data_IF_802904857471
#
_entry.id   IF_802904857471
#
_cell.length_a   1.000
_cell.length_b   1.000
_cell.length_c   1.000
_cell.angle_alpha   90.00
_cell.angle_beta   90.00
_cell.angle_gamma   90.00
#
_symmetry.space_group_name_H-M   'P 1'
#
loop_
_entity.id
_entity.type
_entity.pdbx_description
1 polymer ?
#
# COMPACT_ATOMS: atom_id res chain seq x y z
N UNK A 1 2.42 -4.24 1.42
CA UNK A 1 1.49 -4.18 -0.17
C UNK A 1 0.61 -5.32 0.16
N UNK A 2 0.48 -6.63 0.96
CA UNK A 2 -0.50 -7.29 0.41
C UNK A 2 -2.47 -7.02 -0.07
N UNK A 3 -2.57 -5.68 1.31
CA UNK A 3 -3.56 -5.01 0.69
C UNK A 3 -3.91 -4.48 -0.66
N UNK A 4 -2.75 -4.16 -1.23
CA UNK A 4 -2.99 -3.61 -2.40
C UNK A 4 -2.60 -4.32 -3.72
N UNK A 5 -2.03 -5.77 -3.44
CA UNK A 5 -1.84 -7.18 -3.86
C UNK A 5 -3.47 -8.07 -4.55
N UNK A 6 -4.43 -7.45 -2.79
CA UNK A 6 -5.61 -8.41 -3.02
C UNK A 6 -6.42 -7.97 -3.46
N UNK A 7 -6.69 -6.66 -3.02
CA UNK A 7 -8.27 -5.60 -3.72
C UNK A 7 -7.81 -5.14 -4.89
N UNK A 8 -9.58 -4.82 -5.08
CA UNK A 8 -9.08 -4.04 -6.30
C UNK A 8 -9.00 -2.34 -6.70
N UNK A 9 -8.59 -2.20 -7.41
CA UNK A 9 -8.02 -0.77 -7.43
C UNK A 9 -9.24 0.44 -7.01
N UNK A 10 -10.28 0.40 -7.67
CA UNK A 10 -11.63 1.05 -7.54
C UNK A 10 -12.19 1.14 -5.92
N UNK A 11 -12.12 0.11 -4.75
CA UNK A 11 -12.22 -0.72 -3.92
C UNK A 11 -11.36 0.33 -2.72
N UNK A 12 -9.51 0.20 -3.09
CA UNK A 12 -8.76 0.52 -2.44
C UNK A 12 -9.07 2.44 -2.50
N UNK A 13 -9.05 3.24 -3.69
CA UNK A 13 -9.67 4.42 -4.03
C UNK A 13 -11.01 4.92 -3.22
N UNK A 14 -11.64 4.12 -2.70
CA UNK A 14 -13.22 4.15 -2.31
C UNK A 14 -12.87 4.25 -0.78
N UNK A 15 -11.96 2.98 -0.34
CA UNK A 15 -12.19 3.09 1.14
C UNK A 15 -10.86 4.22 2.13
N UNK A 16 -9.87 4.35 0.92
CA UNK A 16 -8.58 5.64 0.73
C UNK A 16 -9.59 6.97 1.44
N UNK A 17 -10.67 7.36 0.11
CA UNK A 17 -11.59 8.26 0.32
C UNK A 17 -12.25 8.41 1.61
N UNK A 18 -13.23 7.45 1.93
CA UNK A 18 -13.76 7.54 3.48
C UNK A 18 -12.78 7.36 4.78
N UNK A 19 -11.34 6.66 4.63
CA UNK A 19 -10.45 6.67 5.72
C UNK A 19 -9.79 8.13 6.17
N UNK A 20 -9.56 8.62 5.28
CA UNK A 20 -8.76 10.19 5.31
C UNK A 20 -9.83 11.28 5.76
N UNK A 21 -11.32 11.21 5.46
CA UNK A 21 -12.28 11.75 6.46
C UNK A 21 -11.58 11.47 7.95
N UNK A 22 -11.78 10.80 8.45
CA UNK A 22 -11.84 10.67 9.47
C UNK A 22 -9.99 10.24 10.18
N UNK A 23 -9.40 9.95 10.01
CA UNK A 23 -7.47 9.55 9.94
C UNK A 23 -6.88 9.68 8.54
N UNK A 24 -5.50 9.97 9.08
CA UNK A 24 -4.56 9.60 7.69
C UNK A 24 -4.67 8.21 7.35
N UNK A 25 -4.21 8.34 5.99
CA UNK A 25 -3.93 6.80 5.71
C UNK A 25 -2.42 6.48 5.25
N UNK A 26 -2.01 5.50 6.45
CA UNK A 26 -0.57 4.88 6.25
C UNK A 26 -0.82 3.92 5.21
N UNK A 27 0.21 3.57 4.36
CA UNK A 27 0.48 2.78 3.28
C UNK A 27 1.92 2.61 3.66
N UNK A 28 1.95 0.86 3.50
CA UNK A 28 3.27 0.72 3.93
C UNK A 28 3.61 -0.34 2.85
N UNK A 29 4.73 -0.45 2.20
CA UNK A 29 4.96 -1.17 0.88
C UNK A 29 6.60 -1.60 1.13
N UNK A 30 6.38 -2.58 0.16
CA UNK A 30 7.93 -3.59 0.68
C UNK A 30 8.69 -3.33 -0.83
N UNK A 31 9.67 -3.03 -0.50
CA UNK A 31 10.63 -3.29 -1.90
C UNK A 31 10.56 -4.31 -3.03
N UNK A 32 10.23 -5.53 -2.37
CA UNK A 32 9.63 -6.57 -3.86
C UNK A 32 8.26 -6.36 -4.39
N UNK A 33 7.75 -5.43 -3.82
CA UNK A 33 5.85 -5.28 -4.69
C UNK A 33 6.28 -4.15 -5.39
N UNK A 34 7.62 -3.40 -5.58
CA UNK A 34 7.80 -2.66 -6.77
C UNK A 34 8.85 -3.07 -7.85
N UNK A 35 9.40 -4.45 -7.31
CA UNK A 35 10.07 -5.24 -7.82
C UNK A 35 9.67 -6.56 -8.35
N UNK A 36 8.63 -6.76 -9.21
CA UNK A 36 7.72 -8.36 -9.25
C UNK A 36 8.70 -9.27 -9.90
N UNK A 37 9.60 -8.88 -11.21
CA UNK A 37 10.53 -9.53 -11.72
C UNK A 37 11.58 -10.22 -10.48
N UNK A 38 11.47 -9.70 -9.30
CA UNK A 38 13.03 -10.43 -7.99
C UNK A 38 12.79 -12.18 -7.93
N UNK A 39 13.79 -12.84 -7.67
CA UNK A 39 13.47 -13.70 -7.67
C UNK A 39 12.63 -14.44 -6.56
N UNK A 40 12.09 -15.91 -6.44
CA UNK A 40 10.81 -16.03 -6.30
C UNK A 40 11.43 -16.73 -5.15
N UNK A 41 10.71 -17.01 -4.29
CA UNK A 41 11.46 -18.43 -3.29
C UNK A 41 10.32 -19.30 -2.95
N UNK A 42 10.77 -20.53 -3.17
CA UNK A 42 10.25 -21.86 -3.76
C UNK A 42 9.25 -21.96 -2.21
N UNK A 43 8.29 -22.47 -2.89
CA UNK A 43 7.49 -22.82 -1.02
C UNK A 43 5.72 -23.53 -1.59
N UNK A 44 4.89 -23.55 -0.88
CA UNK A 44 4.11 -24.48 -0.57
C UNK A 44 2.57 -23.25 -1.66
N UNK A 45 1.85 -24.20 -2.53
CA UNK A 45 0.92 -23.26 -3.66
C UNK A 45 0.43 -22.16 -2.85
N UNK A 46 -0.09 -22.17 -1.13
CA UNK A 46 -1.18 -21.28 -0.85
C UNK A 46 0.24 -20.18 -0.22
N UNK A 47 1.53 -20.24 0.35
CA UNK A 47 2.39 -19.45 0.61
C UNK A 47 2.91 -18.71 -0.53
N UNK A 48 2.88 -19.18 -1.23
CA UNK A 48 2.84 -18.16 -3.10
C UNK A 48 2.15 -17.55 -3.49
N UNK A 49 0.94 -18.04 -3.02
CA UNK A 49 -0.49 -17.12 -3.64
C UNK A 49 -0.36 -15.98 -2.64
N UNK A 50 0.05 -16.23 -1.31
CA UNK A 50 -0.18 -15.08 -0.70
C UNK A 50 0.69 -13.86 -0.79
N UNK A 51 1.89 -14.38 -1.26
CA UNK A 51 3.28 -14.05 -1.38
C UNK A 51 3.32 -12.83 -2.68
N UNK A 52 2.98 -13.91 -3.79
CA UNK A 52 3.19 -13.29 -5.23
C UNK A 52 1.80 -12.97 -5.90
N UNK A 53 0.79 -13.26 -5.46
CA UNK A 53 -0.66 -12.54 -6.20
C UNK A 53 -0.53 -11.31 -6.64
N UNK A 54 -0.51 -10.95 -7.74
CA UNK A 54 -0.93 -9.59 -8.50
C UNK A 54 0.35 -8.24 -8.36
N UNK A 55 1.37 -9.29 -7.33
CA UNK A 55 2.25 -8.04 -7.59
C UNK A 55 2.19 -7.00 -8.51
N UNK A 56 2.32 -7.39 -9.74
CA UNK A 56 2.52 -6.57 -10.76
C UNK A 56 1.07 -5.39 -11.14
N UNK A 57 0.56 -5.36 -10.19
CA UNK A 57 -1.04 -4.35 -9.77
C UNK A 57 -0.84 -3.72 -8.93
N UNK A 58 0.40 -3.63 -7.91
CA UNK A 58 1.16 -2.87 -6.75
C UNK A 58 1.55 -1.60 -7.28
N UNK A 59 2.05 -1.13 -8.72
CA UNK A 59 2.58 0.56 -8.50
C UNK A 59 1.57 0.96 -8.87
N UNK A 60 0.36 0.66 -10.48
CA UNK A 60 -0.30 1.35 -10.40
C UNK A 60 -1.50 1.45 -9.30
N UNK A 61 -1.83 0.71 -8.56
CA UNK A 61 -2.66 0.74 -7.27
C UNK A 61 -1.98 2.07 -6.55
N UNK A 62 -0.89 2.15 -6.28
CA UNK A 62 -0.58 2.87 -5.72
C UNK A 62 -0.20 4.37 -6.41
N UNK A 63 0.05 4.50 -7.12
CA UNK A 63 -0.16 5.79 -7.93
C UNK A 63 -1.69 6.03 -8.26
N UNK A 64 -2.64 5.30 -8.28
CA UNK A 64 -3.57 5.90 -8.30
C UNK A 64 -4.09 6.25 -6.96
N UNK A 65 -3.21 5.95 -5.36
CA UNK A 65 -3.81 6.56 -4.49
C UNK A 65 -2.95 7.79 -4.10
N UNK A 66 -2.39 7.95 -4.79
CA UNK A 66 -0.88 9.37 -4.39
C UNK A 66 -2.66 9.97 -5.49
N UNK A 67 -2.32 9.50 -6.81
CA UNK A 67 -3.14 10.86 -7.65
C UNK A 67 -4.43 11.48 -6.95
N UNK A 68 -5.14 11.11 -6.07
CA UNK A 68 -6.28 11.25 -5.04
C UNK A 68 -6.53 11.33 -3.78
N UNK A 69 -5.24 11.54 -3.16
CA UNK A 69 -4.93 11.97 -1.92
C UNK A 69 -3.71 13.01 -1.66
N UNK A 70 -4.35 13.54 -1.17
CA UNK A 70 -2.35 14.34 -0.67
C UNK A 70 -1.93 13.48 0.35
N UNK A 71 0.06 13.63 -0.06
CA UNK A 71 0.64 12.87 0.59
C UNK A 71 1.53 13.59 1.44
N UNK A 72 2.71 13.18 2.63
CA UNK A 72 3.29 13.73 2.76
C UNK A 72 4.52 12.81 3.96
N UNK A 73 5.55 13.36 4.51
CA UNK A 73 6.39 12.55 4.89
C UNK A 73 5.54 12.24 6.12
N UNK A 74 5.77 10.98 6.60
CA UNK A 74 5.28 10.43 8.20
C UNK A 74 6.17 10.83 9.09
N UNK A 75 7.30 11.79 8.97
CA UNK A 75 7.88 12.31 10.13
C UNK A 75 7.35 13.86 10.68
N UNK A 76 7.05 14.61 9.45
CA UNK A 76 6.55 15.76 9.41
C UNK A 76 4.89 15.73 10.14
N UNK A 77 4.53 14.90 9.73
CA UNK A 77 3.00 14.21 10.96
C UNK A 77 3.38 13.66 12.19
N UNK A 78 4.53 13.05 12.57
CA UNK A 78 4.64 12.65 13.71
C UNK A 78 5.56 13.92 14.89
N UNK A 79 6.26 14.62 14.18
CA UNK A 79 6.38 15.80 14.89
C UNK A 79 5.51 16.38 15.51
N UNK A 80 4.47 17.02 14.23
CA UNK A 80 3.33 18.06 14.76
C UNK A 80 2.39 17.38 15.56
N UNK A 81 2.30 16.31 15.37
CA UNK A 81 0.69 15.85 16.21
C UNK A 81 1.31 14.78 17.70
N UNK A 82 2.14 13.92 17.85
CA UNK A 82 2.30 12.95 18.46
C UNK A 82 3.62 13.36 19.26
N UNK A 83 4.49 14.21 19.03
CA UNK A 83 5.84 14.62 19.75
C UNK A 83 5.54 15.99 20.92
N UNK A 84 4.44 16.32 20.43
CA UNK A 84 4.02 17.85 21.91
C UNK A 84 2.94 16.78 22.54
N UNK A 85 2.69 15.87 22.49
CA UNK A 85 1.88 15.16 23.63
C UNK A 85 2.53 14.09 24.43
#
# INVERSE_FOLDING_TARGET
GGYLRFFPKALLCHMAKQSILKRPLLVYIHPREMDPDHPQIPMNLYRHFKSYINMRSVPGKLTALLEITEYQRLKDYYDIHCKQS
#
